data_IF_842511922774
#
_entry.id   IF_842511922774
#
_cell.length_a   1.000
_cell.length_b   1.000
_cell.length_c   1.000
_cell.angle_alpha   90.00
_cell.angle_beta   90.00
_cell.angle_gamma   90.00
#
_symmetry.space_group_name_H-M   'P 1'
#
loop_
_entity.id
_entity.type
_entity.pdbx_description
1 polymer ?
#
# COMPACT_ATOMS: atom_id res chain seq x y z
N UNK A 1 4.94 6.23 19.61
CA UNK A 1 3.52 6.55 19.84
C UNK A 1 2.73 5.34 19.69
N UNK A 2 1.57 4.80 20.59
CA UNK A 2 0.69 3.43 20.52
C UNK A 2 0.57 3.65 18.98
N UNK A 3 -0.03 5.02 18.42
CA UNK A 3 -0.88 5.75 17.34
C UNK A 3 0.31 5.45 15.99
N UNK A 4 1.32 4.72 16.08
CA UNK A 4 2.37 4.87 15.39
C UNK A 4 2.32 6.11 14.40
N UNK A 5 2.38 7.18 14.99
CA UNK A 5 2.46 8.51 14.50
C UNK A 5 3.72 9.05 14.09
N UNK A 6 4.18 9.47 13.11
CA UNK A 6 5.44 9.88 12.86
C UNK A 6 5.56 11.28 12.32
N UNK A 7 6.46 12.57 12.65
CA UNK A 7 6.89 13.66 12.30
C UNK A 7 8.00 14.25 11.53
N UNK A 8 7.95 14.70 11.05
CA UNK A 8 9.18 15.54 9.57
C UNK A 8 8.53 17.03 9.25
N UNK A 9 10.00 17.57 9.42
CA UNK A 9 9.96 19.03 9.54
C UNK A 9 10.59 19.02 7.36
N UNK A 10 9.99 19.63 6.62
CA UNK A 10 10.03 19.82 5.28
C UNK A 10 9.94 21.02 4.94
N UNK A 11 11.02 22.12 4.87
CA UNK A 11 11.08 23.45 5.23
C UNK A 11 9.58 24.19 6.29
N UNK A 12 9.09 24.87 5.48
CA UNK A 12 8.33 25.49 6.62
C UNK A 12 6.65 24.59 6.80
N UNK A 13 6.70 23.63 6.43
CA UNK A 13 6.07 22.36 6.07
C UNK A 13 5.96 21.37 7.84
N UNK A 14 4.82 20.99 8.62
CA UNK A 14 4.99 19.98 8.96
C UNK A 14 4.36 18.31 8.14
N UNK A 15 5.18 17.40 7.81
CA UNK A 15 4.76 15.68 7.58
C UNK A 15 4.32 15.03 8.82
N UNK A 16 2.80 15.24 9.11
CA UNK A 16 2.34 13.89 10.12
C UNK A 16 1.89 12.63 9.55
N UNK A 17 2.70 11.51 9.93
CA UNK A 17 2.37 10.68 9.00
C UNK A 17 1.67 9.47 10.16
N UNK A 18 0.99 8.45 9.43
CA UNK A 18 0.15 7.92 10.67
C UNK A 18 -1.17 7.01 10.15
N UNK A 19 -2.13 6.45 10.98
CA UNK A 19 -3.81 6.08 9.80
C UNK A 19 -2.75 4.71 9.33
N UNK A 20 -1.83 4.38 10.01
CA UNK A 20 -1.37 2.85 9.36
C UNK A 20 -2.94 1.94 8.64
N UNK A 21 -3.10 1.66 7.87
CA UNK A 21 -4.21 -0.06 7.70
C UNK A 21 -3.88 -0.20 6.51
N UNK A 22 -4.87 -1.67 6.38
CA UNK A 22 -4.43 -2.79 5.47
C UNK A 22 -5.58 -2.03 4.47
N UNK A 23 -4.62 -2.41 3.37
CA UNK A 23 -5.26 -1.35 1.34
C UNK A 23 -6.74 -2.70 1.71
N UNK A 24 -7.86 -1.04 1.24
CA UNK A 24 -9.05 -1.68 1.58
C UNK A 24 -9.79 -2.06 2.93
N UNK A 25 -9.07 -2.06 3.67
CA UNK A 25 -9.89 -1.91 5.17
C UNK A 25 -10.55 -1.14 4.98
N UNK A 26 -12.11 -0.88 5.41
CA UNK A 26 -12.65 0.10 5.91
C UNK A 26 -13.21 0.04 7.15
N UNK A 27 -13.25 -0.54 7.78
CA UNK A 27 -13.33 -0.90 9.17
C UNK A 27 -12.95 0.27 10.38
N UNK A 28 -11.85 0.68 9.79
CA UNK A 28 -11.36 1.75 10.91
C UNK A 28 -11.42 3.25 10.91
N UNK A 29 -12.70 3.57 9.73
CA UNK A 29 -13.19 4.62 9.58
C UNK A 29 -12.24 5.43 8.35
N UNK A 30 -12.28 6.74 8.25
CA UNK A 30 -11.33 7.95 7.37
C UNK A 30 -10.25 7.99 8.18
N UNK A 31 -9.00 7.73 8.18
CA UNK A 31 -7.42 8.26 7.88
C UNK A 31 -6.76 9.18 7.96
N UNK A 32 -7.88 9.39 7.42
CA UNK A 32 -7.07 11.27 6.86
C UNK A 32 -7.85 12.06 8.16
N UNK A 33 -9.40 12.07 8.42
CA UNK A 33 -10.30 12.52 9.72
C UNK A 33 -8.92 11.87 10.89
N UNK A 34 -8.50 11.01 10.80
CA UNK A 34 -7.72 10.67 12.11
C UNK A 34 -6.43 11.20 12.90
N UNK A 35 -5.81 11.68 11.27
CA UNK A 35 -4.59 12.42 11.31
C UNK A 35 -5.02 13.93 11.47
N UNK A 36 -6.24 14.25 11.00
CA UNK A 36 -6.44 15.72 11.31
C UNK A 36 -6.77 16.13 12.46
N UNK A 37 -7.35 15.12 13.25
CA UNK A 37 -7.61 15.23 14.33
C UNK A 37 -6.53 15.57 15.64
N UNK A 38 -5.16 14.51 14.96
CA UNK A 38 -4.27 14.24 15.69
C UNK A 38 -3.35 15.72 15.90
N UNK A 39 -3.28 15.85 14.19
CA UNK A 39 -3.26 17.32 13.98
C UNK A 39 -3.82 18.38 14.81
N UNK A 40 -4.54 18.68 14.91
CA UNK A 40 -5.70 20.02 15.66
C UNK A 40 -5.09 19.52 17.05
N UNK A 41 -4.86 18.64 17.75
CA UNK A 41 -4.21 18.11 18.77
C UNK A 41 -3.00 18.66 19.53
N UNK A 42 -2.36 18.16 18.56
CA UNK A 42 -0.91 18.41 18.66
C UNK A 42 -0.12 19.82 18.53
N UNK A 43 -0.69 20.05 17.08
CA UNK A 43 -0.83 21.79 16.62
C UNK A 43 -1.58 22.43 15.93
N UNK A 44 -2.40 22.94 17.39
CA UNK A 44 -3.92 23.31 17.28
C UNK A 44 -3.64 24.50 16.02
N UNK A 45 -2.27 25.81 16.34
CA UNK A 45 -2.04 26.65 15.01
C UNK A 45 -1.82 26.14 13.72
N UNK A 46 -1.53 24.76 13.46
CA UNK A 46 -1.50 24.63 11.92
C UNK A 46 -2.79 24.30 11.45
N UNK A 47 -3.04 24.65 9.90
CA UNK A 47 -3.51 24.08 9.04
C UNK A 47 -2.97 23.41 8.20
N UNK A 48 -3.97 21.89 7.75
CA UNK A 48 -3.62 20.81 6.66
C UNK A 48 -3.74 21.55 5.38
N UNK A 49 -2.50 21.55 4.60
CA UNK A 49 -2.66 22.01 3.16
C UNK A 49 -2.50 20.80 2.31
N UNK A 50 -1.88 19.75 2.36
CA UNK A 50 -2.23 18.55 1.37
C UNK A 50 -2.04 17.34 2.08
N UNK A 51 -2.96 16.78 1.60
CA UNK A 51 -2.92 15.17 2.48
C UNK A 51 -3.13 13.91 1.23
N UNK A 52 -2.30 13.13 1.50
CA UNK A 52 -2.45 11.95 0.78
C UNK A 52 -1.99 10.71 1.27
N UNK A 53 -2.07 9.78 0.77
CA UNK A 53 -1.35 7.99 1.02
C UNK A 53 -0.53 7.16 -0.08
N UNK A 54 -0.02 6.46 0.59
CA UNK A 54 1.33 6.11 0.04
C UNK A 54 1.03 4.41 0.81
N UNK A 55 1.39 3.03 -0.44
CA UNK A 55 1.33 1.63 -0.05
C UNK A 55 2.65 1.61 0.09
N UNK A 56 2.71 0.50 1.24
CA UNK A 56 3.95 0.33 1.57
C UNK A 56 3.96 -1.38 1.30
N UNK A 57 5.12 -1.84 0.59
CA UNK A 57 5.43 -3.07 0.20
C UNK A 57 5.66 -4.52 1.76
N UNK A 58 4.92 -4.77 2.17
CA UNK A 58 5.46 -5.89 2.93
C UNK A 58 5.64 -7.13 2.75
N UNK A 59 6.92 -8.03 3.24
CA UNK A 59 6.94 -9.07 3.05
C UNK A 59 6.35 -10.21 3.91
N UNK A 60 6.34 -11.12 3.48
CA UNK A 60 5.38 -12.60 4.45
C UNK A 60 6.53 -12.55 6.18
N UNK A 61 7.28 -12.32 5.88
CA UNK A 61 7.85 -12.67 7.57
C UNK A 61 8.64 -11.48 7.73
N UNK A 62 8.72 -10.00 7.13
CA UNK A 62 8.80 -8.90 7.67
C UNK A 62 10.16 -8.55 7.15
N UNK A 63 11.09 -9.21 6.49
CA UNK A 63 12.15 -9.09 6.21
C UNK A 63 12.01 -8.76 4.43
N UNK A 64 12.79 -7.64 4.49
CA UNK A 64 12.97 -7.06 2.93
C UNK A 64 13.59 -8.07 1.60
N UNK A 65 13.27 -8.38 0.63
CA UNK A 65 13.92 -9.19 -0.40
C UNK A 65 15.16 -8.52 -0.87
N UNK A 66 15.97 -8.85 -1.03
CA UNK A 66 17.22 -8.21 -1.70
C UNK A 66 17.98 -9.07 -1.97
N UNK A 67 18.73 -9.07 -3.46
CA UNK A 67 19.80 -9.94 -4.25
C UNK A 67 19.27 -10.72 -4.89
N UNK A 68 20.36 -11.56 -6.02
CA UNK A 68 19.17 -12.17 -7.08
C UNK A 68 18.10 -12.18 -7.41
N UNK A 69 17.11 -11.87 -8.30
CA UNK A 69 16.02 -12.70 -8.16
C UNK A 69 15.83 -13.93 -8.12
N UNK A 70 16.35 -14.85 -8.85
CA UNK A 70 15.88 -15.87 -9.07
C UNK A 70 17.48 -16.92 -9.11
N UNK A 71 17.27 -18.37 -8.73
CA UNK A 71 18.59 -19.40 -9.35
C UNK A 71 19.07 -19.20 -10.61
N UNK A 72 18.30 -18.82 -11.73
CA UNK A 72 18.60 -18.76 -12.89
C UNK A 72 18.87 -17.57 -13.71
N UNK A 73 18.81 -16.63 -12.96
CA UNK A 73 18.90 -15.11 -13.55
C UNK A 73 19.94 -14.93 -12.72
N UNK A 74 21.28 -14.76 -13.10
CA UNK A 74 22.53 -14.20 -13.30
C UNK A 74 22.67 -13.08 -13.14
N UNK A 75 22.25 -12.00 -13.94
CA UNK A 75 21.98 -10.75 -13.93
C UNK A 75 20.68 -9.94 -13.58
N UNK A 76 19.73 -10.40 -12.73
CA UNK A 76 18.57 -10.42 -12.57
C UNK A 76 18.86 -10.29 -10.52
N UNK A 77 18.47 -8.90 -10.42
CA UNK A 77 18.57 -8.53 -9.26
C UNK A 77 17.11 -7.32 -8.48
N UNK A 78 16.92 -7.54 -7.01
CA UNK A 78 15.96 -7.42 -6.84
C UNK A 78 16.20 -6.60 -5.20
N UNK A 79 15.74 -5.61 -4.93
CA UNK A 79 15.84 -5.12 -3.80
C UNK A 79 14.04 -4.15 -2.95
N UNK A 80 13.53 -5.22 -2.51
CA UNK A 80 11.93 -4.68 -2.50
C UNK A 80 11.25 -5.11 -1.33
N UNK A 81 10.33 -4.65 -0.75
CA UNK A 81 9.75 -4.95 0.92
C UNK A 81 10.06 -4.57 1.77
N UNK A 82 10.59 -3.22 1.46
CA UNK A 82 11.10 -1.80 2.27
C UNK A 82 10.14 -1.53 3.63
N UNK A 83 9.21 -2.03 3.23
CA UNK A 83 7.49 -1.34 4.52
C UNK A 83 8.28 0.00 4.61
N UNK A 84 8.11 0.59 5.71
CA UNK A 84 8.41 1.89 6.08
C UNK A 84 9.79 2.10 5.93
N UNK A 85 10.97 1.45 6.10
CA UNK A 85 12.00 1.71 6.52
C UNK A 85 12.92 1.79 5.15
N UNK A 86 12.13 2.51 3.65
CA UNK A 86 12.91 2.40 2.30
C UNK A 86 14.51 3.11 2.80
N UNK A 87 14.24 4.44 3.36
CA UNK A 87 15.50 5.13 3.89
C UNK A 87 16.95 4.60 4.19
N UNK A 88 16.53 3.73 5.48
CA UNK A 88 17.70 2.80 6.21
C UNK A 88 17.99 1.78 5.08
N UNK A 89 16.71 0.77 4.95
CA UNK A 89 16.52 -0.03 3.71
C UNK A 89 17.50 -0.30 2.78
N UNK A 90 17.47 1.19 2.52
CA UNK A 90 18.18 1.19 0.98
C UNK A 90 19.30 1.24 0.78
N UNK A 91 19.91 1.61 1.73
CA UNK A 91 21.58 1.33 2.12
C UNK A 91 22.03 0.23 2.33
N UNK A 92 21.56 -0.85 2.97
CA UNK A 92 21.32 -1.85 2.92
C UNK A 92 21.37 -2.60 1.97
N UNK A 93 20.62 -2.58 0.99
CA UNK A 93 20.22 -3.06 0.07
C UNK A 93 21.57 -2.56 -1.17
N UNK A 94 22.05 -1.40 -1.12
CA UNK A 94 22.84 -1.09 -2.13
C UNK A 94 24.72 -2.04 -1.89
N UNK A 95 24.69 -1.92 -0.16
CA UNK A 95 25.77 -2.80 -0.30
C UNK A 95 25.73 -4.01 -0.24
N UNK A 96 24.77 -4.60 -0.24
CA UNK A 96 24.37 -6.24 -0.60
C UNK A 96 24.68 -6.19 -2.47
N UNK A 97 24.01 -5.17 -2.74
CA UNK A 97 23.65 -5.32 -4.54
C UNK A 97 24.95 -5.36 -4.74
N UNK A 98 25.70 -4.35 -4.35
CA UNK A 98 27.17 -4.01 -4.79
C UNK A 98 28.36 -5.24 -4.75
N UNK A 99 28.14 -5.80 -3.80
CA UNK A 99 28.81 -7.00 -3.26
C UNK A 99 28.69 -8.10 -4.11
N UNK A 100 27.31 -8.53 -4.00
CA UNK A 100 26.74 -9.43 -5.02
C UNK A 100 27.36 -8.95 -6.58
N UNK A 101 27.07 -8.07 -7.40
CA UNK A 101 27.54 -7.93 -8.55
C UNK A 101 28.66 -7.46 -8.83
N UNK A 102 29.80 -7.34 -7.50
CA UNK A 102 30.75 -7.68 -7.96
C UNK A 102 31.79 -8.72 -7.51
N UNK A 103 31.07 -9.88 -7.25
CA UNK A 103 31.37 -11.11 -6.58
C UNK A 103 31.89 -10.99 -5.44
N UNK A 104 31.70 -9.82 -5.04
CA UNK A 104 32.32 -10.44 -2.98
C UNK A 104 31.72 -11.02 -2.06
N UNK A 105 31.56 -11.28 -1.36
CA UNK A 105 30.75 -12.18 -0.02
C UNK A 105 30.38 -11.36 0.88
N UNK A 106 29.17 -11.60 1.22
CA UNK A 106 28.40 -10.51 2.10
C UNK A 106 27.92 -11.09 3.03
N UNK A 107 27.78 -10.79 4.20
CA UNK A 107 27.76 -12.08 5.34
C UNK A 107 26.20 -11.80 5.43
N UNK A 108 25.60 -10.60 4.94
CA UNK A 108 23.63 -10.73 5.20
C UNK A 108 22.74 -10.83 3.87
N UNK A 109 23.97 -11.18 3.24
CA UNK A 109 23.05 -11.64 1.38
C UNK A 109 22.10 -12.56 1.63
N UNK A 110 22.11 -14.25 2.57
CA UNK A 110 21.47 -14.93 2.55
C UNK A 110 20.59 -15.03 3.65
N UNK A 111 20.20 -13.98 4.93
CA UNK A 111 19.29 -13.49 5.56
C UNK A 111 18.10 -12.39 4.46
N UNK A 112 18.71 -11.56 3.68
CA UNK A 112 18.08 -10.92 2.65
C UNK A 112 17.05 -11.94 1.74
N UNK A 113 18.04 -12.54 1.06
CA UNK A 113 18.03 -13.56 -0.55
C UNK A 113 16.26 -13.68 -0.39
N UNK A 114 16.01 -13.29 -1.67
CA UNK A 114 14.79 -13.40 -2.22
C UNK A 114 14.20 -15.09 -2.69
N UNK A 115 15.07 -15.49 -2.40
CA UNK A 115 15.18 -17.59 -2.15
C UNK A 115 15.46 -18.12 -0.99
N UNK A 116 15.23 -17.35 0.33
CA UNK A 116 15.73 -18.19 1.36
C UNK A 116 14.33 -18.61 2.13
N UNK A 117 14.77 -19.84 2.61
CA UNK A 117 13.65 -21.08 3.02
C UNK A 117 13.08 -20.46 4.00
N UNK A 118 12.41 -19.39 4.24
CA UNK A 118 12.01 -18.65 5.27
C UNK A 118 10.41 -19.40 5.07
N UNK A 119 9.73 -19.53 3.71
CA UNK A 119 8.55 -20.08 3.02
C UNK A 119 7.76 -20.88 4.38
N UNK A 120 8.51 -21.80 4.99
CA UNK A 120 7.83 -22.98 5.89
C UNK A 120 7.32 -22.07 7.18
N UNK A 121 8.58 -21.59 7.67
CA UNK A 121 7.86 -20.23 8.80
C UNK A 121 6.55 -19.09 8.59
N UNK A 122 6.40 -18.52 7.38
CA UNK A 122 5.85 -17.80 6.45
C UNK A 122 4.24 -18.50 6.10
N UNK A 123 4.29 -20.07 6.43
CA UNK A 123 3.18 -20.65 5.52
C UNK A 123 1.56 -20.00 6.06
N UNK A 124 1.34 -19.87 7.23
CA UNK A 124 0.59 -19.81 8.05
C UNK A 124 0.10 -18.03 7.48
N UNK A 125 1.17 -17.17 7.74
CA UNK A 125 0.89 -15.71 7.18
C UNK A 125 0.43 -15.63 5.76
N UNK A 126 1.18 -16.39 4.89
CA UNK A 126 0.68 -16.73 3.43
C UNK A 126 -0.96 -17.18 3.36
N UNK A 127 -1.09 -18.43 3.84
CA UNK A 127 -2.48 -18.77 4.33
C UNK A 127 -3.46 -17.47 4.31
N UNK A 128 -2.91 -17.38 5.52
CA UNK A 128 -3.92 -15.83 5.83
C UNK A 128 -4.00 -14.78 5.02
N UNK A 129 -3.35 -14.46 4.46
CA UNK A 129 -3.09 -13.26 3.21
C UNK A 129 -3.66 -13.81 2.10
N UNK A 130 -3.78 -14.97 1.56
CA UNK A 130 -4.18 -15.82 0.08
C UNK A 130 -5.53 -15.67 0.32
N UNK A 131 -6.32 -16.08 1.66
CA UNK A 131 -7.54 -16.21 2.03
C UNK A 131 -8.27 -14.80 2.15
N UNK A 132 -7.49 -13.78 2.82
CA UNK A 132 -7.52 -12.55 3.05
C UNK A 132 -8.13 -11.81 1.18
N UNK A 133 -7.10 -11.93 0.70
CA UNK A 133 -7.43 -11.64 -0.99
C UNK A 133 -8.11 -11.90 -1.75
N UNK A 134 -8.32 -13.64 -1.11
CA UNK A 134 -9.30 -14.25 -2.12
C UNK A 134 -10.76 -14.12 -1.75
N UNK A 135 -11.08 -13.69 -0.48
CA UNK A 135 -12.22 -12.82 0.11
C UNK A 135 -12.60 -11.91 -0.12
N UNK A 136 -11.89 -11.05 -0.16
CA UNK A 136 -12.04 -9.44 -0.30
C UNK A 136 -12.65 -9.17 -1.79
N UNK A 137 -11.89 -9.96 -2.82
CA UNK A 137 -11.82 -9.93 -4.13
C UNK A 137 -12.84 -10.62 -4.72
N UNK A 138 -12.99 -11.75 -3.78
CA UNK A 138 -14.58 -12.21 -4.27
C UNK A 138 -15.88 -11.44 -3.96
N UNK A 139 -15.80 -11.42 -2.69
CA UNK A 139 -16.50 -10.20 -2.05
C UNK A 139 -16.88 -9.29 -3.17
N UNK A 140 -15.96 -8.39 -3.20
CA UNK A 140 -15.65 -7.24 -4.24
C UNK A 140 -16.71 -7.72 -5.91
N UNK A 141 -16.56 -9.00 -5.86
CA UNK A 141 -16.98 -9.02 -7.35
C UNK A 141 -18.57 -9.51 -7.43
N UNK A 142 -18.93 -9.83 -5.99
CA UNK A 142 -20.24 -10.25 -5.95
C UNK A 142 -21.33 -9.08 -5.27
N UNK A 143 -20.25 -7.89 -4.29
CA UNK A 143 -21.36 -7.04 -4.08
C UNK A 143 -21.89 -6.34 -5.17
N UNK A 144 -23.16 -6.13 -5.46
CA UNK A 144 -23.74 -5.01 -5.93
C UNK A 144 -23.78 -3.77 -5.09
N UNK A 145 -23.72 -2.70 -5.79
CA UNK A 145 -23.69 -1.30 -5.38
C UNK A 145 -24.58 -0.76 -5.07
N UNK A 146 -24.80 -0.33 -4.02
CA UNK A 146 -26.37 0.09 -3.03
C UNK A 146 -26.35 1.47 -3.16
N UNK A 147 -25.25 2.00 -4.04
CA UNK A 147 -25.61 3.68 -4.68
C UNK A 147 -26.41 3.81 -6.09
N UNK A 148 -27.08 4.57 -6.06
CA UNK A 148 -27.66 5.24 -7.19
C UNK A 148 -26.72 6.55 -7.44
N UNK A 149 -26.78 6.59 -9.16
CA UNK A 149 -26.27 7.62 -9.72
C UNK A 149 -26.40 9.17 -9.16
N UNK A 150 -27.70 9.17 -8.52
CA UNK A 150 -28.31 10.71 -8.18
C UNK A 150 -27.82 10.89 -6.40
N UNK A 151 -27.05 9.92 -5.92
CA UNK A 151 -26.39 10.21 -4.75
C UNK A 151 -25.13 10.85 -4.59
N UNK A 152 -24.23 10.01 -5.72
CA UNK A 152 -23.15 10.71 -6.06
C UNK A 152 -22.66 12.34 -6.01
N UNK A 153 -22.32 12.54 -4.94
CA UNK A 153 -21.80 13.62 -4.85
C UNK A 153 -20.22 14.84 -5.49
N UNK A 154 -20.81 15.96 -6.13
CA UNK A 154 -19.58 16.67 -7.05
C UNK A 154 -18.20 16.51 -6.33
N UNK A 155 -17.54 16.50 -7.34
CA UNK A 155 -16.05 16.03 -6.97
C UNK A 155 -15.39 14.60 -6.50
N UNK A 156 -16.42 14.07 -6.27
CA UNK A 156 -16.35 12.46 -5.86
C UNK A 156 -16.63 11.59 -6.32
N UNK A 157 -16.03 10.26 -6.70
CA UNK A 157 -16.83 8.97 -7.68
C UNK A 157 -17.20 8.03 -6.58
N UNK A 158 -17.94 6.99 -7.37
CA UNK A 158 -18.60 5.82 -6.10
C UNK A 158 -18.64 4.88 -7.65
N UNK A 159 -19.26 3.42 -6.88
CA UNK A 159 -19.79 2.19 -7.80
C UNK A 159 -21.53 2.09 -7.98
N UNK A 160 -21.94 2.55 -9.09
CA UNK A 160 -23.39 1.81 -9.29
C UNK A 160 -23.65 0.83 -10.12
N UNK A 161 -24.48 0.63 -9.97
CA UNK A 161 -25.47 -0.54 -10.99
C UNK A 161 -25.83 0.60 -11.98
N UNK A 162 -25.32 -0.26 -13.41
CA UNK A 162 -26.04 0.25 -14.68
C UNK A 162 -26.08 -0.18 -15.44
N UNK A 163 -27.33 -0.77 -16.25
CA UNK A 163 -27.66 -1.20 -17.00
C UNK A 163 -27.65 -3.11 -16.77
N UNK A 164 -27.73 -3.15 -15.23
CA UNK A 164 -27.17 -4.40 -15.11
C UNK A 164 -25.53 -4.85 -14.71
N UNK A 165 -25.01 -3.76 -15.21
CA UNK A 165 -23.45 -3.73 -14.26
C UNK A 165 -22.97 -3.13 -13.50
N UNK A 166 -21.93 -3.52 -12.96
CA UNK A 166 -21.16 -2.99 -11.71
C UNK A 166 -20.71 -1.62 -13.09
N UNK A 167 -20.61 -0.44 -12.55
CA UNK A 167 -19.72 0.78 -13.05
C UNK A 167 -19.32 1.55 -12.14
N UNK A 168 -18.18 1.86 -12.14
CA UNK A 168 -17.19 3.24 -11.37
C UNK A 168 -17.87 4.52 -12.52
N UNK A 169 -18.25 5.46 -11.36
CA UNK A 169 -18.46 6.56 -11.94
C UNK A 169 -17.71 7.57 -10.85
N UNK A 170 -17.31 8.90 -12.01
CA UNK A 170 -16.97 9.95 -11.33
C UNK A 170 -17.97 10.99 -11.38
N UNK A 171 -18.43 12.24 -10.65
CA UNK A 171 -19.12 13.24 -10.91
C UNK A 171 -18.25 14.40 -10.68
N UNK A 172 -18.27 15.39 -11.94
CA UNK A 172 -17.22 16.30 -11.68
C UNK A 172 -17.98 17.45 -10.44
N UNK A 173 -17.42 18.76 -10.51
CA UNK A 173 -18.07 19.63 -10.02
C UNK A 173 -19.12 20.79 -10.90
N UNK A 174 -19.06 20.34 -12.38
CA UNK A 174 -19.71 21.04 -12.98
C UNK A 174 -20.77 19.91 -13.33
N UNK A 175 -21.04 18.70 -13.21
CA UNK A 175 -21.86 18.05 -13.18
C UNK A 175 -21.48 16.66 -14.03
N UNK A 176 -20.79 16.97 -14.79
CA UNK A 176 -20.29 15.87 -15.53
C UNK A 176 -20.00 14.39 -15.10
N UNK A 177 -20.46 13.45 -15.79
CA UNK A 177 -20.30 12.21 -15.47
C UNK A 177 -19.20 11.50 -16.32
N UNK A 178 -18.29 10.80 -15.76
CA UNK A 178 -17.27 10.01 -16.36
C UNK A 178 -17.58 8.27 -15.63
N UNK A 179 -17.92 7.15 -16.67
CA UNK A 179 -18.29 6.09 -16.46
C UNK A 179 -16.32 5.33 -16.61
N UNK A 180 -16.12 4.34 -15.73
CA UNK A 180 -15.08 3.48 -15.85
C UNK A 180 -14.79 2.13 -16.00
N UNK A 181 -15.02 1.31 -16.76
CA UNK A 181 -15.33 -0.98 -15.88
C UNK A 181 -14.55 -0.83 -14.90
N UNK A 182 -15.02 -1.21 -13.42
CA UNK A 182 -14.53 -2.08 -12.15
C UNK A 182 -13.78 -3.04 -12.28
N UNK A 183 -13.90 -3.68 -13.95
CA UNK A 183 -12.91 -4.88 -13.79
C UNK A 183 -11.59 -4.57 -13.91
N UNK A 184 -10.58 -5.10 -13.27
CA UNK A 184 -9.61 -5.04 -12.73
C UNK A 184 -8.66 -5.83 -14.27
N UNK A 185 -8.12 -5.05 -15.07
CA UNK A 185 -7.62 -5.43 -15.94
C UNK A 185 -6.21 -6.33 -16.29
N UNK A 186 -5.72 -6.70 -14.93
CA UNK A 186 -4.73 -7.65 -14.41
C UNK A 186 -5.48 -8.96 -14.01
N UNK A 187 -6.73 -8.65 -13.47
CA UNK A 187 -7.04 -9.91 -12.88
C UNK A 187 -8.16 -10.60 -13.55
N UNK A 188 -8.42 -10.00 -14.58
CA UNK A 188 -10.14 -10.36 -15.54
C UNK A 188 -11.19 -9.81 -14.97
#
# INVERSE_FOLDING_TARGET
DPNGLSLRQAGNFLVLGGGNHRTGDEKLGDPYEALKRAAEQYFPQASVRYAWSAQDCMTLDGIPYIGKFGKQTDHWFVATGFQKWGMTTSMAAATILTDLMCGRKNRYADVFSPQRKTMLASAKTFCEEGAYAVVNLTKELFAFPKEKLEYIRHGTGGTIEYEGKKVGVYKTEEEDFYFVSVKCPHLG
#
